data_IF_473304834444
#
_entry.id   IF_473304834444
#
_cell.length_a   1.000
_cell.length_b   1.000
_cell.length_c   1.000
_cell.angle_alpha   90.00
_cell.angle_beta   90.00
_cell.angle_gamma   90.00
#
_symmetry.space_group_name_H-M   'P 1'
#
loop_
_entity.id
_entity.type
_entity.pdbx_description
1 polymer ?
#
# COMPACT_ATOMS: atom_id res chain seq x y z
N UNK A 1 -46.13 29.62 35.95
CA UNK A 1 -44.91 30.81 36.69
C UNK A 1 -45.71 31.70 35.50
N UNK A 2 -45.74 33.05 36.21
CA UNK A 2 -46.32 34.00 36.01
C UNK A 2 -45.30 34.81 35.27
N UNK A 3 -44.79 34.99 33.81
CA UNK A 3 -44.51 35.82 32.92
C UNK A 3 -43.66 37.45 33.59
N UNK A 4 -42.31 37.93 33.51
CA UNK A 4 -42.37 39.41 33.42
C UNK A 4 -43.23 40.22 33.16
N UNK A 5 -43.91 41.19 34.34
CA UNK A 5 -44.38 42.37 34.14
C UNK A 5 -43.40 43.07 32.88
N UNK A 6 -44.27 43.65 32.08
CA UNK A 6 -43.71 44.61 31.08
C UNK A 6 -43.31 45.55 30.99
N UNK A 7 -44.17 46.24 32.69
CA UNK A 7 -44.15 47.70 32.48
C UNK A 7 -42.80 48.02 33.51
N UNK A 8 -42.07 46.71 33.99
CA UNK A 8 -40.30 47.09 34.24
C UNK A 8 -39.51 47.35 33.62
N UNK A 9 -39.38 47.15 32.02
CA UNK A 9 -38.46 46.91 31.06
C UNK A 9 -38.83 48.33 30.69
N UNK A 10 -39.25 49.54 31.05
CA UNK A 10 -39.10 50.89 30.60
C UNK A 10 -38.55 51.74 31.12
N UNK A 11 -37.85 51.51 32.22
CA UNK A 11 -36.89 52.22 33.20
C UNK A 11 -35.55 51.67 33.17
N UNK A 12 -35.10 51.00 32.19
CA UNK A 12 -33.53 50.34 32.10
C UNK A 12 -33.13 51.05 30.99
N UNK A 13 -31.67 51.49 31.26
CA UNK A 13 -30.82 52.21 30.16
C UNK A 13 -30.80 51.26 29.25
N UNK A 14 -30.21 52.19 27.28
CA UNK A 14 -30.27 51.68 26.65
C UNK A 14 -29.25 50.52 26.31
N UNK A 15 -28.23 50.09 27.36
CA UNK A 15 -27.05 49.64 27.25
C UNK A 15 -27.67 48.34 28.11
N UNK A 16 -28.76 48.40 29.56
CA UNK A 16 -29.35 47.25 29.78
C UNK A 16 -30.46 46.64 29.09
N UNK A 17 -31.38 46.96 28.39
CA UNK A 17 -32.36 46.54 26.94
C UNK A 17 -31.45 45.70 25.86
N UNK A 18 -29.98 46.42 25.83
CA UNK A 18 -29.01 45.54 24.54
C UNK A 18 -28.89 44.04 25.17
N UNK A 19 -28.19 44.21 26.45
CA UNK A 19 -27.77 43.11 26.82
C UNK A 19 -28.63 41.81 27.28
N UNK A 20 -30.27 42.35 27.73
CA UNK A 20 -31.18 41.78 27.59
C UNK A 20 -31.85 41.28 26.66
N UNK A 21 -31.95 41.67 25.33
CA UNK A 21 -31.76 40.94 24.34
C UNK A 21 -30.80 40.16 23.33
N UNK A 22 -29.44 40.82 23.93
CA UNK A 22 -28.68 39.50 23.53
C UNK A 22 -29.09 38.20 24.15
N UNK A 23 -29.66 38.17 25.75
CA UNK A 23 -29.42 37.33 26.63
C UNK A 23 -30.81 36.28 26.15
N UNK A 24 -31.59 36.93 25.60
CA UNK A 24 -33.09 36.45 24.93
C UNK A 24 -32.35 35.72 23.73
N UNK A 25 -31.99 36.27 23.06
CA UNK A 25 -31.81 35.75 21.45
C UNK A 25 -30.85 34.30 21.79
N UNK A 26 -29.91 34.48 22.73
CA UNK A 26 -28.97 32.87 23.22
C UNK A 26 -29.83 31.87 23.82
N UNK A 27 -30.85 32.10 24.28
CA UNK A 27 -31.94 31.30 25.50
C UNK A 27 -32.30 30.33 24.69
N UNK A 28 -32.80 30.38 23.54
CA UNK A 28 -33.35 29.94 22.59
C UNK A 28 -33.47 28.90 21.42
N UNK A 29 -32.00 28.96 20.76
CA UNK A 29 -31.09 27.84 20.19
C UNK A 29 -31.27 26.67 20.62
N UNK A 30 -32.30 25.34 20.16
CA UNK A 30 -31.58 24.13 20.33
C UNK A 30 -30.40 24.45 20.27
N UNK A 31 -29.48 23.58 21.12
CA UNK A 31 -27.90 23.44 20.61
C UNK A 31 -27.69 22.53 19.50
N UNK A 32 -27.77 22.85 18.06
CA UNK A 32 -27.61 22.15 17.56
C UNK A 32 -26.51 21.05 17.68
N UNK A 33 -26.29 19.96 17.82
CA UNK A 33 -25.80 18.64 17.95
C UNK A 33 -24.37 19.13 17.41
N UNK A 34 -23.33 19.64 18.20
CA UNK A 34 -21.93 19.90 17.86
C UNK A 34 -21.32 18.71 17.43
N UNK A 35 -21.13 18.75 15.88
CA UNK A 35 -20.74 17.69 15.66
C UNK A 35 -19.37 18.23 15.68
N UNK A 36 -18.43 16.68 16.45
CA UNK A 36 -17.06 16.94 16.70
C UNK A 36 -16.36 17.01 15.32
N UNK A 37 -15.48 18.20 15.34
CA UNK A 37 -14.62 18.34 13.87
C UNK A 37 -13.72 16.95 13.83
N UNK A 38 -13.75 16.87 12.35
CA UNK A 38 -12.82 15.47 12.40
C UNK A 38 -11.58 15.35 13.15
N UNK A 39 -11.43 14.77 13.60
CA UNK A 39 -10.07 14.56 14.64
C UNK A 39 -8.83 14.34 13.39
N UNK A 40 -7.94 15.30 13.35
CA UNK A 40 -6.67 15.05 12.47
C UNK A 40 -5.80 13.86 12.97
N UNK A 41 -5.75 12.96 11.51
CA UNK A 41 -4.82 11.84 11.84
C UNK A 41 -3.70 12.25 12.81
N UNK A 42 -3.33 11.38 13.21
CA UNK A 42 -2.27 11.44 13.98
C UNK A 42 -0.90 11.30 13.71
N UNK A 43 0.40 12.19 14.03
CA UNK A 43 1.97 12.14 13.37
C UNK A 43 1.92 11.28 12.93
N UNK A 44 1.79 9.68 13.40
CA UNK A 44 2.05 8.53 12.97
C UNK A 44 1.29 8.11 11.57
N UNK A 45 0.34 7.94 11.90
CA UNK A 45 -0.77 7.58 10.38
C UNK A 45 -0.78 8.78 9.41
N UNK A 46 0.04 9.85 9.57
CA UNK A 46 0.39 10.33 7.69
C UNK A 46 1.79 10.32 7.70
N UNK A 47 2.44 10.02 8.64
CA UNK A 47 3.66 9.29 8.65
C UNK A 47 3.44 7.98 7.70
N UNK A 48 2.54 7.04 8.04
CA UNK A 48 2.70 5.79 7.26
C UNK A 48 2.07 5.63 5.79
N UNK A 49 0.89 6.82 5.67
CA UNK A 49 0.48 7.19 4.25
C UNK A 49 1.24 7.80 3.51
N UNK A 50 2.48 8.20 3.86
CA UNK A 50 3.24 8.69 2.83
C UNK A 50 4.05 7.61 2.18
N UNK A 51 4.69 6.58 3.22
CA UNK A 51 5.61 5.20 2.63
C UNK A 51 4.46 4.36 2.11
N UNK A 52 2.73 4.36 2.23
CA UNK A 52 1.56 3.69 1.81
C UNK A 52 1.96 4.18 0.47
N UNK A 53 1.76 5.07 -0.08
CA UNK A 53 1.03 6.25 -1.34
C UNK A 53 2.84 5.98 -2.08
N UNK A 54 3.66 5.87 -1.96
CA UNK A 54 5.20 5.13 -2.34
C UNK A 54 5.25 4.02 -2.99
N UNK A 55 4.81 3.41 -2.05
CA UNK A 55 4.72 1.85 -1.76
C UNK A 55 4.29 1.61 -3.03
N UNK A 56 2.75 1.95 -3.14
CA UNK A 56 1.71 1.88 -4.14
C UNK A 56 1.88 2.56 -5.56
N UNK A 57 2.38 3.61 -5.66
CA UNK A 57 2.68 4.25 -6.48
C UNK A 57 4.07 3.75 -7.14
N UNK A 58 5.14 3.02 -6.64
CA UNK A 58 6.09 2.25 -7.41
C UNK A 58 6.30 0.83 -6.96
N UNK A 59 5.15 0.59 -6.43
CA UNK A 59 5.47 -0.94 -6.53
C UNK A 59 6.19 -1.87 -5.81
N UNK A 60 6.69 -0.77 -4.76
CA UNK A 60 7.86 -1.38 -3.65
C UNK A 60 7.33 -1.55 -2.02
N UNK A 61 7.49 -3.09 -1.31
CA UNK A 61 6.66 -2.80 -0.13
C UNK A 61 6.72 -2.23 0.58
N UNK A 62 5.53 -1.58 0.94
CA UNK A 62 5.81 -0.54 2.39
C UNK A 62 6.67 -0.88 3.46
N UNK A 63 6.97 -1.88 3.70
CA UNK A 63 7.50 -2.29 5.05
C UNK A 63 9.13 -2.63 4.98
N UNK A 64 9.73 -2.88 3.28
CA UNK A 64 10.92 -1.96 3.16
C UNK A 64 11.30 -0.72 3.07
N UNK A 65 10.40 0.16 2.75
CA UNK A 65 10.54 1.68 2.68
C UNK A 65 10.67 2.43 3.94
N UNK A 66 9.56 0.92 5.07
CA UNK A 66 9.53 1.47 6.78
C UNK A 66 11.22 1.00 7.73
N UNK A 67 11.13 -0.39 6.94
CA UNK A 67 12.92 -0.75 7.57
C UNK A 67 14.03 0.40 6.99
N UNK A 68 14.08 0.64 5.71
CA UNK A 68 15.04 2.01 5.40
C UNK A 68 15.18 2.59 6.10
N UNK A 69 14.02 3.34 6.19
CA UNK A 69 13.44 4.94 6.95
C UNK A 69 14.09 4.48 8.87
N UNK A 70 14.00 3.65 8.93
CA UNK A 70 14.76 3.34 10.65
C UNK A 70 15.70 2.89 10.71
N UNK A 71 15.98 1.83 9.97
CA UNK A 71 18.00 1.86 9.56
C UNK A 71 18.37 3.29 9.44
N UNK A 72 18.16 4.06 8.16
CA UNK A 72 18.76 4.99 7.86
C UNK A 72 18.92 6.81 9.13
N UNK A 73 17.75 6.38 9.73
CA UNK A 73 17.70 7.98 10.39
C UNK A 73 16.59 7.42 11.40
N UNK A 74 16.28 6.01 12.21
CA UNK A 74 15.02 6.26 12.96
C UNK A 74 14.07 7.13 12.40
N UNK A 75 13.17 6.91 11.54
CA UNK A 75 12.35 8.08 10.66
C UNK A 75 12.89 9.69 11.43
N UNK A 76 13.74 10.10 12.09
CA UNK A 76 14.27 11.31 11.98
C UNK A 76 14.09 12.01 10.18
N UNK A 77 13.22 13.38 10.41
CA UNK A 77 13.37 13.68 9.00
C UNK A 77 14.24 14.93 8.27
N UNK A 78 14.92 15.20 9.38
CA UNK A 78 16.18 16.02 9.48
C UNK A 78 17.48 15.46 10.26
N UNK A 79 17.63 13.92 10.12
CA UNK A 79 18.89 13.36 9.84
C UNK A 79 20.10 13.69 9.09
N UNK A 80 21.47 13.95 9.54
CA UNK A 80 22.30 13.91 8.76
C UNK A 80 23.59 12.93 9.08
N UNK A 81 24.14 12.55 7.92
CA UNK A 81 25.41 11.83 8.50
C UNK A 81 26.26 12.68 8.92
N UNK A 82 27.25 11.59 9.90
CA UNK A 82 28.26 12.84 10.79
C UNK A 82 29.42 11.68 10.49
N UNK A 83 30.36 12.63 10.11
CA UNK A 83 31.88 12.26 9.91
C UNK A 83 32.17 12.27 8.03
N UNK A 84 33.17 11.95 7.90
CA UNK A 84 34.19 11.93 6.50
C UNK A 84 33.48 10.93 5.67
N UNK A 85 32.86 10.93 5.21
CA UNK A 85 32.41 10.55 3.70
C UNK A 85 31.08 11.68 2.79
N UNK A 86 30.50 10.47 2.02
CA UNK A 86 29.26 10.93 0.94
C UNK A 86 28.39 11.38 2.10
N UNK A 87 27.68 12.82 2.13
CA UNK A 87 26.62 13.26 2.87
C UNK A 87 25.32 12.56 2.83
N UNK A 88 24.80 12.27 3.48
CA UNK A 88 23.21 11.37 3.60
C UNK A 88 22.36 12.19 4.66
N UNK A 89 21.55 12.41 4.04
CA UNK A 89 20.37 13.87 4.97
C UNK A 89 19.34 12.81 4.32
N UNK A 90 17.98 12.71 5.74
CA UNK A 90 16.68 13.51 5.69
C UNK A 90 16.49 11.88 5.84
N UNK A 91 14.65 11.73 5.64
CA UNK A 91 14.47 10.18 6.90
C UNK A 91 15.22 8.91 5.67
N UNK A 92 14.87 8.83 4.86
CA UNK A 92 15.92 7.67 4.44
C UNK A 92 17.53 7.72 4.15
N UNK A 93 18.47 8.95 4.79
CA UNK A 93 19.35 9.10 4.19
C UNK A 93 19.92 9.45 2.70
N UNK A 94 19.31 10.58 1.57
CA UNK A 94 19.35 10.55 0.60
C UNK A 94 20.91 10.70 0.72
N UNK A 95 21.46 10.45 -0.16
CA UNK A 95 22.89 10.75 -1.21
C UNK A 95 22.68 12.38 -1.54
N UNK A 96 23.29 13.11 -1.58
CA UNK A 96 24.16 14.40 -2.30
C UNK A 96 23.59 14.44 -3.73
N UNK A 97 24.31 13.37 -4.32
CA UNK A 97 23.76 13.02 -5.91
C UNK A 97 22.67 12.67 -5.95
N UNK A 98 21.69 11.67 -5.37
CA UNK A 98 20.24 11.37 -5.33
C UNK A 98 19.63 12.46 -5.32
N UNK A 99 20.08 13.91 -4.72
CA UNK A 99 19.45 15.07 -4.29
C UNK A 99 19.50 16.18 -5.73
N UNK A 100 20.81 15.57 -6.04
CA UNK A 100 20.63 16.74 -6.98
C UNK A 100 20.04 15.98 -8.34
N UNK A 101 19.88 14.52 -8.87
CA UNK A 101 19.36 14.27 -9.83
C UNK A 101 18.13 13.95 -9.88
N UNK A 102 17.31 14.22 -8.45
CA UNK A 102 16.12 13.83 -8.52
C UNK A 102 15.11 15.29 -8.21
N UNK A 103 16.23 16.43 -7.73
CA UNK A 103 15.86 17.66 -7.70
C UNK A 103 14.50 17.97 -6.16
N UNK A 104 15.04 17.64 -5.76
CA UNK A 104 14.18 17.02 -4.40
C UNK A 104 15.09 17.84 -3.44
N UNK A 105 13.81 18.50 -2.24
CA UNK A 105 14.49 18.41 -0.77
C UNK A 105 14.59 17.00 0.31
N UNK A 106 15.41 16.50 0.65
CA UNK A 106 15.89 15.53 1.54
C UNK A 106 15.77 15.30 2.60
N UNK A 107 15.04 17.33 3.47
CA UNK A 107 13.96 17.00 4.83
C UNK A 107 12.56 17.23 4.52
N UNK A 108 12.04 17.38 3.25
CA UNK A 108 10.79 16.83 2.87
C UNK A 108 10.28 15.36 2.76
N UNK A 109 10.15 14.80 3.97
CA UNK A 109 9.90 13.40 4.35
C UNK A 109 8.87 12.68 2.97
N UNK A 110 8.28 13.19 2.43
CA UNK A 110 7.04 12.97 1.07
C UNK A 110 8.23 12.70 -0.02
N UNK A 111 9.32 13.59 -0.14
CA UNK A 111 9.71 13.63 -1.61
C UNK A 111 10.87 12.86 -1.47
N UNK A 112 11.56 12.54 -0.38
CA UNK A 112 12.72 11.70 -0.04
C UNK A 112 11.99 10.06 0.13
N UNK A 113 10.89 9.81 0.23
CA UNK A 113 10.46 8.88 -0.10
C UNK A 113 9.91 7.97 -1.07
N UNK A 114 9.41 9.16 -1.86
CA UNK A 114 8.95 9.10 -3.22
C UNK A 114 10.56 8.57 -4.11
N UNK A 115 11.48 9.46 -3.93
CA UNK A 115 12.30 8.86 -4.76
C UNK A 115 13.08 8.08 -4.28
N UNK A 116 13.56 7.26 -3.01
CA UNK A 116 13.75 6.19 -2.63
C UNK A 116 13.07 5.05 -2.96
N UNK A 117 11.66 5.26 -3.31
CA UNK A 117 10.89 4.12 -4.04
C UNK A 117 10.98 3.61 -5.28
N UNK A 118 10.53 5.16 -6.17
CA UNK A 118 11.41 5.15 -7.41
C UNK A 118 12.71 4.72 -7.70
N UNK A 119 13.82 4.87 -6.72
CA UNK A 119 15.11 4.45 -7.19
C UNK A 119 15.30 3.32 -7.09
N UNK A 120 14.51 2.20 -6.10
CA UNK A 120 14.24 0.65 -6.21
C UNK A 120 13.47 0.19 -6.99
N UNK A 121 12.25 0.97 -7.61
CA UNK A 121 11.48 0.33 -8.76
C UNK A 121 12.63 0.61 -10.03
N UNK A 122 13.30 1.80 -10.19
CA UNK A 122 14.28 1.57 -11.27
C UNK A 122 15.13 0.59 -11.63
N UNK A 123 15.76 -0.01 -10.25
CA UNK A 123 16.40 -1.40 -10.27
C UNK A 123 15.97 -2.56 -10.93
N UNK A 124 14.34 -2.82 -9.76
CA UNK A 124 13.79 -3.88 -10.11
C UNK A 124 13.28 -4.51 -12.03
N UNK A 125 13.19 -2.57 -12.42
CA UNK A 125 12.92 -2.41 -13.87
C UNK A 125 14.01 -3.28 -14.67
N UNK A 126 15.30 -3.09 -14.08
CA UNK A 126 16.49 -3.97 -15.07
C UNK A 126 16.78 -5.17 -14.52
N UNK A 127 15.51 -5.61 -14.14
CA UNK A 127 15.02 -7.50 -13.67
C UNK A 127 16.01 -7.72 -12.62
N UNK A 128 16.38 -7.29 -11.46
CA UNK A 128 16.60 -7.18 -10.50
C UNK A 128 15.39 -7.80 -9.15
N UNK A 129 15.63 -8.40 -8.24
CA UNK A 129 14.75 -8.83 -7.43
C UNK A 129 14.75 -7.74 -6.45
N UNK A 130 13.38 -7.54 -5.47
CA UNK A 130 13.91 -6.61 -4.42
C UNK A 130 14.74 -6.65 -3.79
N UNK A 131 15.09 -7.70 -3.09
CA UNK A 131 16.47 -8.42 -2.37
C UNK A 131 17.42 -7.17 -3.00
N UNK A 132 17.65 -7.80 -4.14
CA UNK A 132 18.82 -7.12 -4.76
C UNK A 132 19.14 -5.87 -5.95
N UNK A 133 17.55 -5.00 -5.44
CA UNK A 133 17.36 -3.71 -5.59
C UNK A 133 17.59 -2.89 -4.22
N UNK A 134 17.53 -3.36 -3.21
CA UNK A 134 18.35 -2.99 -1.96
C UNK A 134 19.73 -2.60 -1.85
N UNK A 135 20.17 -3.91 -2.13
CA UNK A 135 21.78 -3.89 -2.30
C UNK A 135 22.20 -2.81 -3.18
N UNK A 136 21.63 -2.44 -4.89
CA UNK A 136 21.80 -1.90 -5.55
C UNK A 136 21.37 -0.41 -5.08
N UNK A 137 20.65 -0.25 -4.11
CA UNK A 137 20.27 1.04 -3.36
C UNK A 137 21.47 2.01 -2.72
N UNK A 138 22.30 0.97 -1.86
CA UNK A 138 23.62 1.64 -1.54
C UNK A 138 24.42 1.22 -1.96
N UNK A 139 24.81 0.03 -2.97
CA UNK A 139 25.94 -0.04 -3.63
C UNK A 139 26.05 -0.35 -4.79
N UNK A 140 25.05 0.60 -5.82
CA UNK A 140 25.29 0.83 -6.96
C UNK A 140 24.24 -0.51 -7.94
N UNK A 141 24.20 -0.01 -9.12
CA UNK A 141 23.42 -1.57 -10.22
C UNK A 141 24.60 -2.19 -10.15
N UNK A 142 25.70 -2.21 -10.02
CA UNK A 142 27.02 -3.19 -10.82
C UNK A 142 26.67 -4.76 -9.41
N UNK A 143 26.70 -5.65 -9.35
CA UNK A 143 26.68 -6.55 -8.37
C UNK A 143 28.47 -7.23 -8.41
N UNK A 144 29.45 -6.94 -9.13
CA UNK A 144 30.46 -6.92 -8.46
C UNK A 144 30.94 -6.00 -7.66
N UNK A 145 30.24 -5.19 -7.38
CA UNK A 145 30.57 -3.37 -6.32
C UNK A 145 29.80 -4.01 -4.93
N UNK A 146 29.70 -5.19 -5.13
CA UNK A 146 28.46 -5.44 -3.51
C UNK A 146 29.43 -6.59 -3.05
N UNK A 147 29.49 -6.55 -1.45
CA UNK A 147 30.28 -6.81 -0.24
C UNK A 147 29.46 -7.34 0.74
N UNK A 148 30.22 -7.29 1.75
CA UNK A 148 29.90 -7.21 3.15
C UNK A 148 28.82 -6.51 3.63
N UNK A 149 29.08 -5.23 3.39
CA UNK A 149 28.17 -3.67 3.95
C UNK A 149 27.16 -3.91 3.18
N UNK A 150 26.67 -4.30 1.33
CA UNK A 150 25.20 -4.58 0.97
C UNK A 150 24.15 -5.44 1.30
N UNK A 151 25.21 -6.17 1.75
CA UNK A 151 24.79 -7.86 2.57
C UNK A 151 24.17 -7.60 3.91
N UNK A 152 24.76 -7.06 4.66
CA UNK A 152 24.58 -6.42 6.38
C UNK A 152 23.23 -5.54 6.25
N UNK A 153 23.81 -4.17 5.49
CA UNK A 153 22.31 -3.49 5.08
C UNK A 153 21.32 -4.23 4.34
N UNK A 154 21.51 -4.94 3.54
CA UNK A 154 20.03 -6.16 3.05
C UNK A 154 19.28 -6.67 4.14
N UNK A 155 19.85 -7.40 5.41
CA UNK A 155 19.72 -8.17 6.20
C UNK A 155 19.44 -7.26 7.34
N UNK A 156 19.88 -5.93 7.74
CA UNK A 156 19.06 -5.13 8.44
C UNK A 156 17.58 -4.38 7.87
N UNK A 157 17.91 -4.25 6.90
CA UNK A 157 16.38 -3.91 6.15
C UNK A 157 15.22 -5.11 6.63
N UNK A 158 15.35 -6.24 6.13
CA UNK A 158 15.02 -7.30 6.35
C UNK A 158 14.29 -7.57 7.64
N UNK A 159 15.51 -7.59 8.53
CA UNK A 159 15.03 -7.84 9.88
C UNK A 159 13.71 -6.84 10.73
N UNK A 160 14.02 -5.03 9.92
CA UNK A 160 13.57 -4.25 10.33
C UNK A 160 11.77 -4.29 9.86
N UNK A 161 11.48 -5.01 8.85
CA UNK A 161 10.55 -4.67 7.70
C UNK A 161 9.89 -5.53 7.89
N UNK A 162 10.31 -6.93 8.70
CA UNK A 162 9.49 -8.06 9.34
C UNK A 162 8.92 -7.56 10.54
N UNK A 163 9.75 -6.97 11.72
CA UNK A 163 9.07 -6.48 13.34
C UNK A 163 8.21 -4.94 12.58
N UNK A 164 8.24 -4.08 11.48
CA UNK A 164 7.43 -2.78 11.09
C UNK A 164 6.14 -3.19 10.82
N UNK A 165 5.99 -4.76 9.80
CA UNK A 165 5.06 -5.65 9.36
C UNK A 165 4.06 -6.41 10.36
N UNK A 166 4.51 -6.73 11.31
CA UNK A 166 4.08 -6.74 13.03
C UNK A 166 3.25 -6.07 13.24
N UNK A 167 3.63 -4.68 13.58
CA UNK A 167 3.39 -3.81 14.66
C UNK A 167 2.25 -2.89 13.58
N UNK A 168 2.04 -2.75 12.34
CA UNK A 168 1.30 -1.79 11.47
C UNK A 168 0.32 -2.39 10.61
N UNK A 169 0.75 -3.85 10.30
CA UNK A 169 -0.15 -4.74 9.81
C UNK A 169 -0.24 -6.31 10.17
N UNK A 170 -0.61 -5.85 11.71
CA UNK A 170 -0.87 -7.12 12.59
C UNK A 170 -1.69 -7.90 11.64
N UNK A 171 -1.28 -9.46 11.22
CA UNK A 171 -2.19 -10.62 10.63
C UNK A 171 -3.46 -10.92 12.01
N UNK A 172 -4.44 -10.06 11.68
CA UNK A 172 -5.67 -10.85 12.47
C UNK A 172 -6.29 -12.17 12.71
N UNK A 173 -5.72 -13.01 13.46
CA UNK A 173 -5.67 -14.62 13.98
C UNK A 173 -6.95 -15.32 13.75
N UNK A 174 -7.72 -14.18 13.53
CA UNK A 174 -9.74 -14.70 13.63
C UNK A 174 -10.22 -14.88 11.85
N UNK A 175 -8.95 -14.31 10.99
CA UNK A 175 -8.99 -14.62 9.77
C UNK A 175 -7.98 -15.43 9.40
N UNK A 176 -7.73 -16.16 9.95
CA UNK A 176 -7.35 -17.80 9.61
C UNK A 176 -8.29 -18.32 8.96
N UNK A 177 -7.51 -18.92 7.41
CA UNK A 177 -8.67 -20.23 6.77
C UNK A 177 -9.44 -20.66 7.41
N UNK A 178 -10.13 -20.80 7.01
CA UNK A 178 -11.68 -21.74 7.90
C UNK A 178 -11.18 -23.35 7.38
N UNK A 179 -10.79 -23.87 8.86
CA UNK A 179 -10.14 -25.32 8.62
C UNK A 179 -11.01 -26.38 7.86
N UNK A 180 -11.95 -26.23 7.09
CA UNK A 180 -13.06 -26.48 5.90
C UNK A 180 -12.21 -26.41 4.28
N UNK A 181 -11.24 -26.05 4.42
CA UNK A 181 -9.94 -26.60 3.09
C UNK A 181 -9.64 -27.86 3.47
N UNK A 182 -10.07 -28.61 2.31
CA UNK A 182 -9.88 -30.28 2.39
C UNK A 182 -8.10 -30.46 3.02
N UNK A 183 -7.87 -31.26 3.93
CA UNK A 183 -6.88 -31.65 4.80
C UNK A 183 -5.69 -32.52 4.09
N UNK A 184 -6.06 -32.67 2.88
CA UNK A 184 -4.94 -33.58 1.65
C UNK A 184 -3.95 -33.04 1.77
N UNK A 185 -3.46 -31.97 2.04
CA UNK A 185 -2.18 -31.11 1.93
C UNK A 185 -1.16 -31.32 3.29
N UNK A 186 -2.03 -31.76 4.46
CA UNK A 186 -0.63 -31.25 5.89
C UNK A 186 0.24 -32.54 5.99
N UNK A 187 0.50 -33.77 5.11
CA UNK A 187 0.86 -34.77 5.73
C UNK A 187 2.66 -34.33 5.17
N UNK A 188 3.12 -33.57 4.48
CA UNK A 188 4.18 -33.26 3.99
C UNK A 188 5.03 -31.67 4.58
N UNK A 189 5.03 -31.73 6.08
CA UNK A 189 6.07 -30.64 6.59
C UNK A 189 7.08 -30.61 6.54
N UNK A 190 7.60 -30.21 5.42
CA UNK A 190 9.54 -29.81 5.40
C UNK A 190 9.91 -28.90 4.59
N UNK A 191 8.87 -27.77 4.68
CA UNK A 191 9.12 -25.95 4.33
C UNK A 191 8.60 -25.39 4.80
N UNK A 192 8.88 -25.07 6.09
CA UNK A 192 8.67 -23.96 6.80
C UNK A 192 9.11 -22.47 5.86
N UNK A 193 8.61 -21.67 6.19
CA UNK A 193 9.42 -20.50 5.96
C UNK A 193 8.84 -19.55 4.52
N UNK A 194 7.93 -20.53 3.78
CA UNK A 194 7.39 -19.66 2.37
C UNK A 194 5.99 -18.95 2.37
N UNK A 195 5.42 -20.21 2.99
CA UNK A 195 3.82 -20.35 2.92
C UNK A 195 2.81 -18.92 3.48
N UNK A 196 3.29 -17.93 4.42
CA UNK A 196 2.75 -17.23 5.04
C UNK A 196 2.52 -15.83 4.03
N UNK A 197 3.36 -15.31 2.77
CA UNK A 197 3.43 -13.95 2.41
C UNK A 197 1.81 -13.84 1.27
N UNK A 198 1.34 -15.18 0.92
CA UNK A 198 0.01 -14.79 -0.33
C UNK A 198 -0.99 -15.05 0.22
N UNK A 199 -1.59 -15.08 1.78
CA UNK A 199 -2.86 -15.51 1.95
C UNK A 199 -3.92 -14.29 2.30
N UNK A 200 -2.93 -12.79 2.34
CA UNK A 200 -3.78 -11.89 2.91
C UNK A 200 -4.81 -11.09 2.03
N UNK A 201 -5.15 -11.59 1.12
CA UNK A 201 -5.95 -10.79 -0.02
C UNK A 201 -7.18 -11.03 -0.17
N UNK A 202 -8.06 -11.67 0.55
CA UNK A 202 -9.59 -12.64 0.34
C UNK A 202 -10.29 -12.27 1.98
N UNK A 203 -10.53 -11.45 2.29
CA UNK A 203 -11.84 -10.94 3.16
C UNK A 203 -12.52 -9.97 3.59
N UNK A 204 -13.24 -9.23 2.51
CA UNK A 204 -14.63 -8.15 2.97
C UNK A 204 -15.11 -8.69 1.72
N UNK A 205 -16.33 -8.86 1.89
CA UNK A 205 -16.96 -9.66 0.96
C UNK A 205 -17.94 -8.51 -0.40
N UNK A 206 -18.08 -9.17 -1.40
CA UNK A 206 -18.39 -8.88 -2.77
C UNK A 206 -17.15 -8.77 -3.44
N UNK A 207 -17.26 -9.58 -4.08
CA UNK A 207 -16.01 -9.67 -5.82
C UNK A 207 -15.82 -8.05 -6.36
N UNK A 208 -14.89 -7.18 -6.36
CA UNK A 208 -14.62 -6.27 -6.97
C UNK A 208 -12.68 -6.76 -7.57
N UNK A 209 -12.83 -7.81 -8.81
CA UNK A 209 -12.13 -8.27 -9.68
C UNK A 209 -12.48 -6.60 -10.11
N UNK A 210 -10.45 -6.24 -10.43
CA UNK A 210 -10.22 -4.92 -11.11
C UNK A 210 -11.06 -4.96 -12.35
N UNK A 211 -11.28 -6.28 -12.89
CA UNK A 211 -12.21 -5.78 -14.04
C UNK A 211 -13.38 -5.48 -14.19
N UNK A 212 -14.11 -5.67 -12.97
CA UNK A 212 -15.28 -4.93 -12.48
C UNK A 212 -15.28 -3.14 -12.33
N UNK A 213 -14.19 -3.27 -11.83
CA UNK A 213 -13.53 -1.14 -11.92
C UNK A 213 -13.63 -1.09 -12.83
N UNK A 214 -13.21 -1.40 -13.94
CA UNK A 214 -12.91 -1.23 -15.01
C UNK A 214 -14.09 -0.81 -15.82
N UNK A 215 -14.86 -1.80 -16.14
CA UNK A 215 -16.43 -2.48 -16.34
C UNK A 215 -17.41 -1.04 -16.49
N UNK A 216 -17.20 -1.22 -14.71
CA UNK A 216 -18.11 -0.14 -14.19
C UNK A 216 -17.61 1.44 -14.85
N UNK A 217 -16.49 1.55 -14.82
CA UNK A 217 -15.53 2.97 -15.51
C UNK A 217 -16.39 3.38 -16.36
N UNK A 218 -16.03 2.60 -17.65
CA UNK A 218 -16.46 2.04 -19.03
C UNK A 218 -17.88 1.98 -19.14
N UNK A 219 -18.38 1.78 -18.71
CA UNK A 219 -20.13 1.69 -18.46
C UNK A 219 -20.83 3.22 -17.94
N UNK A 220 -20.08 3.95 -17.18
CA UNK A 220 -20.17 5.54 -16.75
C UNK A 220 -19.42 6.14 -17.37
N UNK A 221 -18.64 6.15 -18.41
CA UNK A 221 -18.13 7.08 -19.43
C UNK A 221 -19.01 7.01 -20.57
N UNK A 222 -19.45 5.84 -21.15
CA UNK A 222 -20.26 6.16 -21.79
C UNK A 222 -21.18 6.33 -21.74
N UNK A 223 -21.81 5.98 -20.83
CA UNK A 223 -23.04 7.27 -20.73
C UNK A 223 -22.93 8.07 -20.32
N UNK A 224 -21.18 9.25 -20.32
CA UNK A 224 -21.09 10.01 -20.28
C UNK A 224 -20.60 11.16 -21.27
N UNK A 225 -20.33 10.18 -22.15
CA UNK A 225 -19.98 11.12 -23.35
C UNK A 225 -18.81 12.13 -23.35
N UNK A 226 -17.62 11.35 -22.67
CA UNK A 226 -16.53 11.76 -22.47
C UNK A 226 -15.40 11.60 -23.95
N UNK A 227 -14.59 12.22 -24.52
CA UNK A 227 -13.65 11.49 -25.70
C UNK A 227 -12.67 11.08 -25.34
N UNK A 228 -11.52 9.93 -25.75
CA UNK A 228 -10.72 9.06 -25.66
C UNK A 228 -9.23 10.05 -25.65
N UNK A 229 -8.67 10.16 -24.67
CA UNK A 229 -7.32 10.01 -24.32
C UNK A 229 -6.81 8.68 -24.54
N UNK A 230 -5.64 8.40 -25.28
CA UNK A 230 -4.84 6.96 -24.70
C UNK A 230 -4.06 7.09 -23.50
N UNK A 231 -5.07 5.92 -22.48
CA UNK A 231 -5.14 5.61 -21.36
C UNK A 231 -3.80 4.91 -20.88
N UNK A 232 -3.11 5.20 -19.71
CA UNK A 232 -2.21 4.49 -19.08
C UNK A 232 -2.39 3.04 -19.12
N UNK A 233 -3.53 2.65 -18.90
CA UNK A 233 -3.81 1.36 -19.25
C UNK A 233 -3.43 0.76 -20.67
N UNK A 234 -2.74 1.35 -22.10
CA UNK A 234 -2.40 0.35 -23.14
C UNK A 234 -0.95 0.49 -22.72
N UNK A 235 -0.20 1.18 -22.21
CA UNK A 235 1.43 1.17 -22.09
C UNK A 235 1.45 0.19 -20.59
N UNK A 236 0.54 -0.23 -19.73
CA UNK A 236 0.24 -1.08 -18.56
C UNK A 236 0.42 -2.74 -19.36
N UNK A 237 -0.61 -2.65 -20.50
CA UNK A 237 -0.78 -3.60 -20.71
C UNK A 237 -0.23 -4.19 -21.48
N UNK A 238 0.77 -3.25 -22.33
CA UNK A 238 1.94 -3.75 -23.38
C UNK A 238 3.40 -4.56 -22.51
N UNK A 239 3.21 -3.42 -21.51
CA UNK A 239 4.32 -4.01 -20.24
C UNK A 239 4.30 -5.10 -19.62
N UNK A 240 3.23 -5.59 -19.42
CA UNK A 240 2.59 -6.95 -18.70
C UNK A 240 2.90 -8.33 -19.89
N UNK A 241 2.70 -7.66 -20.73
CA UNK A 241 2.51 -8.80 -22.04
C UNK A 241 4.10 -9.03 -22.13
N UNK A 242 4.64 -8.04 -22.38
CA UNK A 242 6.28 -8.34 -22.49
C UNK A 242 6.76 -9.41 -21.27
N UNK A 243 6.23 -9.10 -19.99
CA UNK A 243 6.93 -9.63 -19.27
C UNK A 243 6.23 -11.17 -19.14
N UNK A 244 4.74 -11.49 -19.23
CA UNK A 244 4.22 -12.94 -19.66
C UNK A 244 4.94 -13.60 -20.72
N UNK A 245 5.16 -12.91 -21.48
CA UNK A 245 6.26 -14.06 -22.53
C UNK A 245 7.67 -14.78 -22.53
N UNK A 246 8.41 -13.46 -21.16
CA UNK A 246 9.26 -13.88 -20.93
C UNK A 246 9.22 -14.89 -19.74
N UNK A 247 8.49 -15.10 -19.08
CA UNK A 247 8.29 -16.02 -17.67
C UNK A 247 8.19 -17.41 -18.57
N UNK A 248 6.63 -17.38 -19.28
CA UNK A 248 6.38 -18.27 -19.99
C UNK A 248 7.72 -19.65 -20.26
N UNK A 249 8.58 -18.97 -20.72
CA UNK A 249 9.88 -19.77 -21.27
C UNK A 249 10.74 -20.26 -20.40
N UNK A 250 10.63 -19.96 -19.24
CA UNK A 250 11.31 -20.69 -17.99
C UNK A 250 10.55 -21.72 -17.08
N UNK A 251 9.62 -21.88 -17.33
CA UNK A 251 8.72 -22.87 -16.43
C UNK A 251 8.80 -24.10 -16.70
N UNK A 252 9.47 -25.16 -15.88
CA UNK A 252 9.49 -26.13 -15.71
C UNK A 252 8.37 -27.01 -15.77
N UNK A 253 8.38 -28.36 -16.79
CA UNK A 253 7.45 -29.24 -17.45
C UNK A 253 6.46 -29.66 -16.09
N UNK A 254 7.05 -29.53 -15.27
CA UNK A 254 6.29 -30.15 -13.49
C UNK A 254 5.11 -28.69 -13.33
N UNK A 255 5.66 -27.67 -13.26
CA UNK A 255 4.72 -26.49 -13.19
C UNK A 255 3.87 -26.23 -14.13
N UNK A 256 4.29 -26.53 -15.67
CA UNK A 256 3.07 -26.75 -16.47
C UNK A 256 1.77 -27.37 -16.36
N UNK A 257 2.34 -28.67 -15.78
CA UNK A 257 1.81 -29.39 -15.47
C UNK A 257 0.69 -29.20 -14.31
N UNK A 258 1.36 -28.36 -13.38
CA UNK A 258 0.62 -28.62 -12.06
C UNK A 258 -0.59 -27.09 -11.90
N UNK A 259 0.24 -26.20 -13.03
CA UNK A 259 -1.03 -25.19 -13.62
C UNK A 259 -2.05 -25.69 -14.37
N UNK A 260 -2.18 -26.76 -15.41
CA UNK A 260 -2.84 -27.18 -16.04
C UNK A 260 -4.41 -28.20 -14.93
N UNK A 261 -3.20 -28.73 -13.77
CA UNK A 261 -4.73 -29.85 -12.84
C UNK A 261 -5.09 -28.93 -12.23
N UNK A 262 -4.33 -27.19 -11.76
CA UNK A 262 -5.34 -26.60 -10.75
C UNK A 262 -6.04 -25.59 -11.58
N UNK A 263 -5.77 -25.48 -12.95
CA UNK A 263 -6.60 -24.75 -13.64
C UNK A 263 -8.35 -25.25 -13.28
N UNK A 264 -9.27 -24.13 -12.73
CA UNK A 264 -10.62 -24.26 -13.20
C UNK A 264 -11.41 -24.55 -14.07
N UNK A 265 -11.94 -25.46 -14.03
CA UNK A 265 -12.74 -26.12 -15.37
C UNK A 265 -14.61 -25.63 -15.06
N UNK A 266 -15.10 -25.22 -16.17
CA UNK A 266 -16.81 -25.05 -15.80
C UNK A 266 -16.84 -23.39 -16.61
N UNK A 267 -18.14 -22.97 -16.42
CA UNK A 267 -18.54 -21.92 -17.02
C UNK A 267 -18.47 -20.37 -16.07
N UNK A 268 -17.82 -19.68 -16.39
CA UNK A 268 -17.43 -18.42 -15.09
C UNK A 268 -18.94 -17.75 -15.11
N UNK A 269 -19.41 -17.76 -15.85
CA UNK A 269 -20.56 -17.02 -15.30
C UNK A 269 -22.28 -18.41 -14.97
N UNK A 270 -21.61 -19.52 -14.48
CA UNK A 270 -22.38 -19.96 -14.00
C UNK A 270 -21.44 -21.04 -12.57
N UNK A 271 -21.62 -20.48 -11.55
CA UNK A 271 -20.69 -21.08 -9.90
C UNK A 271 -21.26 -22.46 -9.40
N UNK A 272 -22.38 -22.94 -9.97
CA UNK A 272 -22.80 -24.61 -10.47
C UNK A 272 -21.86 -25.15 -11.11
N UNK A 273 -21.52 -25.17 -12.14
CA UNK A 273 -20.23 -25.82 -13.02
C UNK A 273 -18.99 -25.17 -12.43
N UNK A 274 -18.59 -24.70 -11.74
CA UNK A 274 -16.93 -24.09 -11.36
C UNK A 274 -16.53 -26.03 -10.91
N UNK A 275 -15.26 -26.44 -11.33
CA UNK A 275 -14.81 -27.34 -10.76
C UNK A 275 -13.15 -26.90 -10.30
N UNK A 276 -12.28 -27.67 -9.32
CA UNK A 276 -11.64 -27.37 -8.96
C UNK A 276 -10.07 -27.75 -9.38
N UNK A 277 -9.81 -28.35 -10.64
CA UNK A 277 -8.91 -28.84 -11.76
C UNK A 277 -8.92 -30.10 -11.54
N UNK A 278 -8.10 -31.31 -12.14
CA UNK A 278 -8.30 -32.81 -12.23
C UNK A 278 -7.46 -33.11 -11.05
N UNK A 279 -6.65 -32.28 -10.43
CA UNK A 279 -5.64 -33.15 -9.09
C UNK A 279 -4.87 -31.74 -9.38
N UNK A 280 -5.70 -30.50 -7.91
CA UNK A 280 -5.69 -29.35 -7.39
C UNK A 280 -3.97 -29.35 -6.98
N UNK A 281 -3.51 -28.25 -6.82
CA UNK A 281 -2.22 -28.27 -6.14
C UNK A 281 -1.70 -26.76 -5.72
N UNK A 282 -1.64 -26.50 -4.42
CA UNK A 282 -0.56 -25.05 -4.12
C UNK A 282 0.10 -24.45 -4.83
N UNK A 283 0.99 -25.39 -5.46
CA UNK A 283 1.91 -24.74 -6.40
C UNK A 283 1.11 -24.33 -7.55
N UNK A 284 -0.13 -24.86 -8.49
CA UNK A 284 -0.68 -25.05 -9.49
C UNK A 284 -1.92 -23.79 -9.02
N UNK A 285 -1.97 -23.16 -8.51
CA UNK A 285 -3.20 -22.30 -7.69
C UNK A 285 -1.85 -20.63 -7.83
N UNK A 286 -0.96 -21.02 -6.89
CA UNK A 286 0.51 -19.81 -7.15
C UNK A 286 0.59 -19.41 -8.71
N UNK A 287 0.57 -20.20 -9.41
CA UNK A 287 1.00 -19.89 -10.44
C UNK A 287 -0.10 -19.67 -11.72
N UNK A 288 -1.66 -20.26 -11.40
CA UNK A 288 -2.52 -19.73 -12.04
C UNK A 288 -3.13 -17.91 -11.51
N UNK A 289 -2.44 -18.04 -10.45
CA UNK A 289 -2.89 -16.49 -10.25
C UNK A 289 -1.95 -15.42 -10.85
N UNK A 290 -0.90 -15.68 -10.92
CA UNK A 290 0.33 -15.32 -11.77
C UNK A 290 -0.26 -15.05 -12.90
N UNK A 291 -0.77 -15.63 -13.56
CA UNK A 291 -0.99 -16.26 -14.69
C UNK A 291 -2.11 -15.84 -15.44
N UNK A 292 -3.08 -15.67 -14.94
CA UNK A 292 -4.08 -14.83 -15.14
C UNK A 292 -4.13 -13.16 -14.94
N UNK A 293 -2.89 -13.02 -14.35
CA UNK A 293 -2.53 -10.95 -14.39
C UNK A 293 -1.50 -11.20 -15.93
N UNK A 294 -1.15 -12.28 -16.33
CA UNK A 294 -0.41 -11.82 -17.47
C UNK A 294 -0.62 -12.03 -19.17
N UNK A 295 -2.08 -12.58 -19.17
CA UNK A 295 -2.84 -12.35 -20.37
C UNK A 295 -3.40 -11.08 -20.70
#
# INVERSE_FOLDING_TARGET
MAGPDLGEYAKLNAQDRLNAAIEFANSGRPESPSVAPPSQPSADAKRLSMFEGAADKYGVPVDVLLGMAEKDSNFNPLARSQGVGSRRRGIIAMSDDDVARDGINPYIPSQAIDSAAKKIKNYMDQGLSVDDAIKAYVGGPDRGQWGPQTDEYLQDILSRSKRLADQYYPVDPSVAPSQDAPQAAQQNSEIGDVGLQVVGGAAKGAGATIQGAAEVSQAVRHAAGIPEYRSMGDALAEAFNKWGAGVQEGVSPETKQAIADSSPGGNILKPGTWTLGKNPSLRGYAYLGLDIFGQ
#
